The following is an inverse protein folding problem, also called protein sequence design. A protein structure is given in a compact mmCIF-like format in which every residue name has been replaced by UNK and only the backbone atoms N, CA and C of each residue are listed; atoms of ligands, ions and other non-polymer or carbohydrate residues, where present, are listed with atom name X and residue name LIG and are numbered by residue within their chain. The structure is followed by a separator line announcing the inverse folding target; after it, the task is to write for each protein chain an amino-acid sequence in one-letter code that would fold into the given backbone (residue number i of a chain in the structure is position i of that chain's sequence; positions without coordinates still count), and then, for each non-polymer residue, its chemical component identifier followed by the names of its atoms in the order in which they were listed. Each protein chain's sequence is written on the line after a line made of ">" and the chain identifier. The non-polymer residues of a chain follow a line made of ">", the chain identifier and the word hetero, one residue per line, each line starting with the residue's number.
data_IF_259213390584
#
_entry.id   IF_259213390584
#
_cell.length_a   1.000
_cell.length_b   1.000
_cell.length_c   1.000
_cell.angle_alpha   90.00
_cell.angle_beta   90.00
_cell.angle_gamma   90.00
#
_symmetry.space_group_name_H-M   'P 1'
#
loop_
_entity.id
_entity.type
_entity.pdbx_description
1 polymer ?
#
# COMPACT_ATOMS: atom_id res chain seq x y z
N UNK A 1 13.98 22.57 18.82
CA UNK A 1 12.80 21.22 19.90
C UNK A 1 12.97 20.47 18.65
N UNK A 2 13.43 19.36 19.17
CA UNK A 2 13.24 17.75 18.78
C UNK A 2 11.51 17.34 18.66
N UNK A 3 11.00 17.06 17.86
CA UNK A 3 9.91 16.67 17.73
C UNK A 3 9.56 15.30 18.22
N UNK A 4 8.82 15.22 19.30
CA UNK A 4 9.04 14.00 19.80
C UNK A 4 8.22 12.95 19.44
N UNK A 5 6.61 13.82 19.36
CA UNK A 5 5.42 13.15 18.16
C UNK A 5 4.85 13.63 17.35
N UNK A 6 4.02 13.13 17.10
CA UNK A 6 3.15 12.77 15.77
C UNK A 6 1.27 13.02 16.01
N UNK A 7 0.96 14.31 16.21
CA UNK A 7 -0.38 13.81 16.40
C UNK A 7 -1.74 13.64 14.69
N UNK A 8 -2.73 13.67 15.18
CA UNK A 8 -3.66 13.73 14.19
C UNK A 8 -3.31 14.62 13.36
N UNK A 9 -3.06 15.53 13.20
CA UNK A 9 -3.74 17.10 12.10
C UNK A 9 -1.94 16.80 11.43
N UNK A 10 -0.84 16.85 12.21
CA UNK A 10 0.58 16.32 11.66
C UNK A 10 0.39 14.79 10.34
N UNK A 11 -0.31 13.34 10.96
CA UNK A 11 -0.45 13.13 10.35
C UNK A 11 -1.19 13.11 8.87
N UNK A 12 -2.47 13.58 9.36
CA UNK A 12 -3.42 13.92 8.05
C UNK A 12 -2.44 14.49 6.82
N UNK A 13 -1.77 15.67 7.45
CA UNK A 13 -0.63 16.37 6.43
C UNK A 13 0.44 15.46 6.03
N UNK A 14 0.79 14.50 6.20
CA UNK A 14 1.57 14.04 6.09
C UNK A 14 1.40 12.78 5.13
N UNK A 15 0.10 12.13 5.40
CA UNK A 15 -0.40 10.93 4.64
C UNK A 15 -1.21 11.99 3.06
N UNK A 16 -1.42 13.10 3.22
CA UNK A 16 -1.86 13.72 2.22
C UNK A 16 -0.67 14.52 1.02
N UNK A 17 0.43 14.65 1.62
CA UNK A 17 2.06 14.59 1.14
C UNK A 17 2.38 13.47 0.18
N UNK A 18 2.46 12.40 1.18
CA UNK A 18 2.70 11.39 0.60
C UNK A 18 1.93 10.49 -0.56
N UNK A 19 0.48 10.90 -0.83
CA UNK A 19 -0.43 10.50 -1.82
C UNK A 19 0.03 11.31 -2.68
N UNK A 20 0.29 12.98 -2.83
CA UNK A 20 0.42 13.97 -3.83
C UNK A 20 1.64 13.54 -4.43
N UNK A 21 2.72 13.15 -3.98
CA UNK A 21 4.08 12.37 -3.77
C UNK A 21 4.01 11.58 -4.73
N UNK A 22 3.46 10.36 -4.58
CA UNK A 22 2.96 9.17 -4.84
C UNK A 22 2.57 9.54 -6.78
N UNK A 23 1.24 10.47 -6.59
CA UNK A 23 0.83 10.78 -7.74
C UNK A 23 1.79 11.62 -8.69
N UNK A 24 2.52 12.38 -8.42
CA UNK A 24 3.82 13.32 -9.37
C UNK A 24 4.78 12.21 -9.73
N UNK A 25 4.64 11.02 -9.02
CA UNK A 25 5.68 10.12 -9.43
C UNK A 25 5.55 8.89 -10.20
N UNK A 26 3.94 9.00 -10.76
CA UNK A 26 3.20 8.16 -10.73
C UNK A 26 4.00 7.34 -12.61
N UNK A 27 4.28 7.99 -12.89
CA UNK A 27 5.04 7.69 -14.68
C UNK A 27 6.39 7.08 -14.40
N UNK A 28 6.84 7.81 -13.49
CA UNK A 28 8.01 7.19 -13.32
C UNK A 28 8.65 5.87 -12.58
N UNK A 29 7.28 5.20 -11.59
CA UNK A 29 6.91 4.01 -11.13
C UNK A 29 6.17 3.04 -12.00
N UNK A 30 5.96 3.73 -12.99
CA UNK A 30 4.97 2.98 -14.11
C UNK A 30 6.03 2.53 -15.38
N UNK A 31 7.11 3.07 -15.28
CA UNK A 31 8.15 2.78 -16.24
C UNK A 31 9.52 1.51 -15.79
N UNK A 32 8.87 1.39 -14.30
CA UNK A 32 9.57 0.49 -13.36
C UNK A 32 9.12 -0.89 -13.11
N UNK A 33 7.92 -0.87 -13.93
CA UNK A 33 7.05 -2.14 -13.76
C UNK A 33 6.79 -3.37 -14.51
N UNK A 34 8.52 -4.41 -14.15
CA UNK A 34 8.53 -5.55 -14.69
C UNK A 34 7.86 -6.92 -14.24
N UNK A 35 7.43 -6.76 -12.94
CA UNK A 35 6.91 -7.91 -12.17
C UNK A 35 5.82 -7.29 -11.20
N UNK A 36 4.93 -8.57 -11.29
CA UNK A 36 4.79 -9.97 -11.79
C UNK A 36 4.27 -9.67 -13.73
N UNK A 37 3.67 -8.93 -14.17
CA UNK A 37 3.23 -8.45 -15.05
C UNK A 37 4.37 -7.63 -16.14
N UNK A 38 4.77 -7.07 -16.58
CA UNK A 38 5.01 -5.78 -17.37
C UNK A 38 4.10 -4.83 -17.65
N UNK A 39 3.04 -4.38 -17.16
CA UNK A 39 1.88 -3.80 -17.95
C UNK A 39 1.72 -2.44 -17.78
N UNK A 40 2.74 -1.71 -16.95
CA UNK A 40 3.28 -0.96 -16.99
C UNK A 40 2.24 0.39 -15.81
N UNK A 41 1.59 -0.20 -14.96
CA UNK A 41 0.51 -0.03 -13.94
C UNK A 41 0.67 0.11 -13.17
N UNK A 42 1.62 -0.12 -12.25
CA UNK A 42 2.10 -0.16 -10.69
C UNK A 42 1.64 1.13 -10.30
N UNK A 43 2.22 2.22 -10.19
CA UNK A 43 1.97 3.76 -10.20
C UNK A 43 0.75 4.03 -10.38
N UNK A 44 -0.31 4.03 -11.20
CA UNK A 44 -1.24 4.51 -11.89
C UNK A 44 -1.92 3.24 -10.59
N UNK A 45 -2.00 1.95 -10.15
CA UNK A 45 -2.60 1.43 -9.34
C UNK A 45 -2.36 1.97 -7.93
N UNK A 46 -0.56 2.67 -7.42
CA UNK A 46 -0.75 2.47 -6.20
C UNK A 46 -1.89 3.94 -6.21
N UNK A 47 -1.56 4.91 -6.77
CA UNK A 47 -1.86 6.18 -7.05
C UNK A 47 -3.71 6.16 -6.87
N UNK A 48 -4.13 5.45 -7.50
CA UNK A 48 -5.77 5.31 -7.69
C UNK A 48 -6.16 4.86 -6.08
N UNK A 49 -5.66 4.12 -5.15
CA UNK A 49 -5.12 3.54 -4.44
C UNK A 49 -5.44 4.22 -3.02
N UNK A 50 -4.47 5.09 -3.44
CA UNK A 50 -3.94 6.64 -2.11
C UNK A 50 -4.87 7.33 -2.21
N UNK A 51 -5.19 7.76 -3.01
CA UNK A 51 -5.90 8.52 -3.53
C UNK A 51 -7.63 8.74 -3.12
N UNK A 52 -8.35 7.55 -2.88
CA UNK A 52 -9.07 7.17 -2.72
C UNK A 52 -9.34 7.56 -1.14
N UNK A 53 -8.20 7.00 -0.16
CA UNK A 53 -7.90 7.43 0.93
C UNK A 53 -8.03 9.07 1.30
N UNK A 54 -6.88 9.51 0.13
CA UNK A 54 -6.97 11.15 0.40
C UNK A 54 -7.89 11.67 0.36
N UNK A 55 -8.67 11.62 -0.44
CA UNK A 55 -9.93 12.22 -0.89
C UNK A 55 -10.87 12.43 0.57
N UNK A 56 -10.95 11.26 1.41
CA UNK A 56 -11.67 11.13 2.62
C UNK A 56 -11.01 12.03 4.06
N UNK A 57 -9.63 11.72 4.07
CA UNK A 57 -9.20 12.89 4.87
C UNK A 57 -8.93 14.21 4.40
N UNK A 58 -8.58 14.53 3.14
CA UNK A 58 -9.12 15.66 2.80
C UNK A 58 -10.17 16.24 3.28
N UNK A 59 -11.11 15.99 3.65
CA UNK A 59 -12.30 16.48 3.94
C UNK A 59 -12.70 16.38 4.94
N UNK A 60 -11.46 16.34 6.13
CA UNK A 60 -11.57 16.52 7.64
C UNK A 60 -11.55 17.43 7.56
N UNK A 61 -12.04 18.35 8.64
CA UNK A 61 -11.94 19.75 8.59
C UNK A 61 -11.24 19.96 10.49
N UNK A 62 -11.32 18.54 11.31
CA UNK A 62 -10.31 18.25 12.68
C UNK A 62 -10.10 16.91 12.55
N UNK A 63 -9.36 16.14 12.22
CA UNK A 63 -9.06 14.97 12.02
C UNK A 63 -8.60 14.29 13.84
N UNK A 64 -9.49 13.84 14.43
CA UNK A 64 -9.08 12.63 15.63
C UNK A 64 -8.29 11.75 15.09
N UNK A 65 -7.50 10.58 15.61
CA UNK A 65 -6.44 9.53 15.35
C UNK A 65 -7.24 8.36 14.84
N UNK A 66 -9.09 8.01 15.20
CA UNK A 66 -9.20 7.09 14.94
C UNK A 66 -10.11 7.46 14.12
N UNK A 67 -10.70 8.55 13.41
CA UNK A 67 -11.61 8.59 11.93
C UNK A 67 -10.28 9.11 11.11
N UNK A 68 -9.49 9.53 11.27
CA UNK A 68 -8.27 9.52 10.40
C UNK A 68 -7.84 7.95 9.94
N UNK A 69 -7.55 6.84 11.34
CA UNK A 69 -7.02 6.13 11.18
C UNK A 69 -8.14 5.19 10.25
N UNK A 70 -9.54 5.27 10.19
CA UNK A 70 -10.75 4.63 9.32
C UNK A 70 -10.82 5.00 8.35
N UNK A 71 -10.43 6.29 7.77
CA UNK A 71 -10.40 7.46 6.75
C UNK A 71 -9.40 6.11 6.08
N UNK A 72 -8.28 6.45 5.96
CA UNK A 72 -6.81 5.44 5.91
C UNK A 72 -7.18 4.51 5.07
N UNK A 73 -7.44 3.34 6.06
CA UNK A 73 -7.74 1.99 6.09
C UNK A 73 -8.86 1.96 5.49
N UNK A 74 -10.19 2.12 5.10
CA UNK A 74 -10.94 1.92 4.09
C UNK A 74 -11.01 2.69 3.43
N UNK A 75 -10.78 3.76 3.33
CA UNK A 75 -10.57 4.76 1.85
C UNK A 75 -9.81 3.92 0.82
N UNK A 76 -8.47 3.47 1.56
CA UNK A 76 -7.64 3.07 0.41
C UNK A 76 -7.92 1.72 0.22
N UNK A 77 -8.53 0.53 1.01
CA UNK A 77 -9.15 -0.93 0.47
C UNK A 77 -10.61 -0.86 -0.34
N UNK A 78 -11.48 0.40 -0.63
CA UNK A 78 -12.32 0.68 -1.33
C UNK A 78 -11.42 1.46 -2.67
N UNK A 79 -10.71 1.55 -2.91
CA UNK A 79 -9.44 2.63 -3.81
C UNK A 79 -8.44 1.47 -4.30
N UNK A 80 -8.73 0.22 -3.86
CA UNK A 80 -7.03 -0.78 -3.77
C UNK A 80 -7.61 -0.94 -5.50
N UNK A 81 -6.63 -0.58 -6.77
CA UNK A 81 -6.35 -1.48 -7.46
C UNK A 81 -5.30 -2.77 -8.05
N UNK A 82 -5.16 -3.38 -8.40
CA UNK A 82 -4.19 -4.31 -9.06
C UNK A 82 -3.56 -4.86 -7.73
N UNK A 83 -2.45 -6.16 -8.22
CA UNK A 83 -1.77 -5.95 -6.63
C UNK A 83 -0.90 -5.39 -5.91
N UNK A 84 -0.40 -4.67 -6.82
CA UNK A 84 0.52 -3.03 -5.74
C UNK A 84 -0.64 -2.44 -4.74
N UNK A 85 -1.40 -1.96 -5.37
CA UNK A 85 -2.58 -1.02 -4.74
C UNK A 85 -3.32 -2.11 -3.56
N UNK A 86 -3.50 -2.74 -3.49
CA UNK A 86 -4.12 -4.08 -2.36
C UNK A 86 -3.00 -4.27 -1.55
N UNK A 87 -1.77 -4.39 -1.91
CA UNK A 87 -0.93 -4.51 -0.79
C UNK A 87 -0.48 -3.35 -0.15
N UNK A 88 -0.23 -2.12 -0.52
CA UNK A 88 -0.19 -0.66 -0.01
C UNK A 88 -1.66 -0.37 0.82
N UNK A 89 -2.77 -0.81 0.39
CA UNK A 89 -4.14 -0.79 1.12
C UNK A 89 -3.66 -1.75 2.52
N UNK A 90 -3.15 -2.70 2.45
CA UNK A 90 -2.90 -3.96 3.69
C UNK A 90 -1.80 -2.77 4.98
N UNK A 91 -0.65 -2.35 3.67
CA UNK A 91 -0.03 -1.55 4.53
C UNK A 91 -0.12 -0.40 5.40
N UNK A 92 -0.98 0.10 4.57
CA UNK A 92 -1.88 1.22 5.34
C UNK A 92 -2.83 0.65 6.55
N UNK A 93 -3.60 -0.49 6.59
CA UNK A 93 -4.68 -0.84 7.08
C UNK A 93 -3.63 -1.40 8.60
N UNK A 94 -2.66 -1.55 7.95
CA UNK A 94 -1.63 -2.69 9.85
C UNK A 94 -1.45 -1.79 10.36
N UNK A 95 -0.67 -0.12 9.03
CA UNK A 95 -0.61 0.69 10.13
C UNK A 95 -1.61 1.30 10.94
N UNK A 96 -2.45 1.95 10.27
CA UNK A 96 -3.74 2.12 11.33
C UNK A 96 -4.25 1.70 11.94
N UNK A 97 -4.04 0.18 12.34
CA UNK A 97 -4.33 -0.51 13.50
C UNK A 97 -3.89 -0.40 14.79
N UNK A 98 -2.73 0.34 15.06
CA UNK A 98 -2.01 0.52 15.72
C UNK A 98 -2.25 1.94 16.12
N UNK A 99 -2.51 2.52 15.21
CA UNK A 99 -2.16 4.09 16.28
C UNK A 99 -3.32 4.33 16.42
N UNK A 100 -4.94 4.12 15.74
CA UNK A 100 -6.24 4.72 15.78
C UNK A 100 -6.80 4.85 17.42
N UNK A 101 -6.04 4.49 18.62
CA UNK A 101 -6.24 4.18 19.61
C UNK A 101 -5.31 5.18 20.49
N UNK A 102 -4.16 5.56 19.88
CA UNK A 102 -3.18 6.71 20.74
C UNK A 102 -3.59 8.08 19.91
N UNK A 103 -3.37 8.78 21.10
CA UNK A 103 -3.40 10.41 21.15
C UNK A 103 -2.58 11.22 20.40
N UNK A 104 -1.35 10.03 20.16
CA UNK A 104 0.25 10.63 19.50
C UNK A 104 0.89 9.56 19.28
N UNK A 105 1.84 9.54 18.23
CA UNK A 105 2.77 8.57 17.78
C UNK A 105 3.94 9.00 17.85
N UNK A 106 4.87 8.23 18.83
CA UNK A 106 6.14 8.55 18.99
C UNK A 106 7.03 7.05 18.23
N UNK A 107 7.98 7.47 18.45
CA UNK A 107 8.79 6.13 18.09
C UNK A 107 8.65 5.27 18.35
N UNK A 108 8.28 4.71 19.65
CA UNK A 108 7.87 3.33 19.70
C UNK A 108 6.35 2.94 19.13
N UNK A 109 5.22 4.02 19.40
CA UNK A 109 4.29 3.17 18.23
C UNK A 109 4.57 3.28 16.98
N UNK A 110 5.43 3.90 16.16
CA UNK A 110 5.53 4.09 14.96
C UNK A 110 6.29 2.68 14.54
N UNK A 111 7.45 2.54 15.30
CA UNK A 111 8.28 0.76 15.03
C UNK A 111 7.19 0.17 15.42
N UNK A 112 6.05 0.04 15.96
CA UNK A 112 4.95 -1.11 16.47
C UNK A 112 3.71 -1.08 15.06
N UNK A 113 3.84 0.07 14.14
CA UNK A 113 2.60 0.14 13.44
C UNK A 113 3.70 -0.07 12.01
N UNK A 114 4.89 0.37 11.91
CA UNK A 114 5.38 -0.62 10.51
C UNK A 114 5.31 -1.66 10.97
N UNK A 115 5.85 -2.43 11.90
CA UNK A 115 5.95 -3.76 12.30
C UNK A 115 4.49 -4.57 11.64
N UNK A 116 3.35 -4.39 12.20
CA UNK A 116 2.21 -4.60 11.98
C UNK A 116 1.31 -4.15 10.63
N UNK A 117 2.31 -3.22 10.14
CA UNK A 117 1.94 -3.16 8.27
C UNK A 117 2.39 -3.94 7.69
N UNK A 118 3.87 -4.42 7.68
CA UNK A 118 4.45 -5.53 7.29
C UNK A 118 3.86 -6.72 7.63
N UNK A 119 3.54 -7.32 8.68
CA UNK A 119 2.64 -8.55 8.78
C UNK A 119 1.40 -8.40 8.15
N UNK A 120 0.43 -7.61 8.37
CA UNK A 120 -0.54 -7.24 7.76
C UNK A 120 -0.58 -7.60 6.33
N UNK A 121 0.25 -6.76 5.47
CA UNK A 121 0.82 -6.95 4.39
C UNK A 121 1.16 -8.22 3.40
N UNK A 122 2.06 -8.74 4.15
CA UNK A 122 2.68 -10.53 3.93
C UNK A 122 1.68 -11.60 4.49
N UNK A 123 0.50 -11.03 4.75
CA UNK A 123 -0.36 -12.26 5.65
C UNK A 123 -1.63 -11.97 4.45
N UNK A 124 -1.54 -11.25 3.62
CA UNK A 124 -2.42 -10.54 2.60
C UNK A 124 -2.11 -11.67 1.46
N UNK A 125 -1.00 -11.69 1.37
CA UNK A 125 -0.09 -12.27 -0.10
C UNK A 125 -0.04 -13.90 -0.21
N UNK A 126 -0.91 -15.03 -0.76
CA UNK A 126 -0.89 -16.23 -0.73
C UNK A 126 0.79 -16.86 -0.67
N UNK A 127 1.39 -16.39 -1.39
CA UNK A 127 3.22 -16.92 -1.86
C UNK A 127 3.52 -15.52 -2.16
N UNK A 128 4.12 -14.78 -0.96
CA UNK A 128 5.48 -13.65 -0.67
C UNK A 128 6.56 -13.93 -1.26
N UNK A 129 6.77 -12.88 -1.77
CA UNK A 129 8.33 -13.11 -2.92
C UNK A 129 8.76 -11.88 -2.24
N UNK A 130 10.06 -12.04 -1.77
CA UNK A 130 11.55 -11.61 -1.80
C UNK A 130 11.69 -10.71 -2.86
N UNK A 131 12.55 -9.36 -2.82
CA UNK A 131 12.99 -8.58 -3.95
C UNK A 131 11.35 -7.46 -4.30
N UNK A 132 10.54 -7.59 -3.25
CA UNK A 132 9.26 -6.59 -3.87
C UNK A 132 8.97 -5.56 -2.41
N UNK A 133 7.89 -5.23 -2.34
CA UNK A 133 7.41 -3.85 -1.69
C UNK A 133 7.35 -4.23 -0.68
N UNK A 134 7.19 -5.60 -0.30
CA UNK A 134 6.88 -6.64 1.06
C UNK A 134 8.25 -6.75 1.69
N UNK A 135 9.38 -6.73 0.80
CA UNK A 135 10.73 -6.66 1.28
C UNK A 135 11.43 -5.13 1.65
N UNK A 136 10.76 -4.43 1.14
CA UNK A 136 10.94 -2.71 1.78
C UNK A 136 9.99 -2.47 2.70
N UNK A 137 9.03 -3.08 2.69
CA UNK A 137 8.29 -3.08 4.17
C UNK A 137 9.19 -3.61 5.43
N UNK A 138 9.18 -4.61 5.01
CA UNK A 138 10.24 -5.56 6.35
C UNK A 138 11.56 -4.92 6.72
N UNK A 139 11.96 -4.19 5.38
CA UNK A 139 13.42 -3.43 6.31
C UNK A 139 12.88 -2.26 6.78
N UNK A 140 11.93 -1.44 6.61
CA UNK A 140 11.72 -0.65 7.20
C UNK A 140 11.14 -0.61 8.43
N UNK A 141 10.05 -1.38 8.86
CA UNK A 141 9.70 -2.45 10.08
C UNK A 141 11.10 -2.82 10.97
N UNK A 142 11.86 -3.26 10.15
CA UNK A 142 13.02 -3.72 11.28
C UNK A 142 13.73 -1.99 11.15
N UNK A 143 14.19 -1.78 10.79
CA UNK A 143 15.10 -0.20 11.01
C UNK A 143 13.93 0.40 12.18
N UNK A 144 12.92 0.69 11.68
CA UNK A 144 12.11 1.46 13.04
C UNK A 144 12.13 0.70 13.97
N UNK A 145 11.86 -0.64 14.78
CA UNK A 145 12.10 -1.35 15.63
C UNK A 145 14.30 -0.85 16.55
N UNK A 146 14.94 -1.29 15.13
CA UNK A 146 16.31 -0.58 15.85
C UNK A 146 16.63 0.87 16.30
N UNK A 147 15.65 1.77 15.68
CA UNK A 147 15.77 3.11 15.78
C UNK A 147 15.24 3.49 16.90
N UNK A 148 13.73 2.69 17.34
CA UNK A 148 13.07 2.54 18.42
C UNK A 148 13.62 3.25 20.34
N UNK A 149 14.73 1.75 19.76
CA UNK A 149 15.63 1.79 21.18
C UNK A 149 16.58 2.80 20.93
N UNK A 150 16.88 3.34 20.25
CA UNK A 150 18.54 4.15 20.63
C UNK A 150 17.79 5.60 20.55
N UNK A 151 16.40 6.67 20.22
CA UNK A 151 16.25 7.38 19.98
C UNK A 151 14.80 7.51 20.12
N UNK A 152 14.06 8.63 20.89
CA UNK A 152 12.87 9.17 20.65
C UNK A 152 12.36 10.33 19.94
N UNK A 153 13.64 11.10 19.42
CA UNK A 153 13.85 11.98 18.96
C UNK A 153 12.92 11.63 17.01
N UNK A 154 11.98 11.85 16.57
CA UNK A 154 11.26 11.53 15.35
C UNK A 154 12.33 12.07 14.05
N UNK A 155 13.01 13.63 14.75
CA UNK A 155 14.61 14.14 13.66
C UNK A 155 15.14 13.24 13.18
N UNK A 156 16.09 12.30 14.46
CA UNK A 156 16.88 11.83 14.07
C UNK A 156 16.28 10.01 13.55
N UNK A 157 15.18 9.56 14.20
CA UNK A 157 14.43 8.68 13.49
C UNK A 157 14.01 8.45 12.03
N UNK A 158 13.38 9.13 11.64
CA UNK A 158 12.32 9.41 10.20
C UNK A 158 13.57 9.28 9.20
N UNK A 159 14.88 10.10 9.19
CA UNK A 159 15.66 10.03 7.88
C UNK A 159 16.49 8.71 8.29
N UNK A 160 16.63 7.84 9.16
CA UNK A 160 17.28 6.81 9.65
C UNK A 160 16.62 5.87 9.07
N UNK A 161 15.31 5.67 9.10
CA UNK A 161 14.14 4.78 8.74
C UNK A 161 14.14 4.69 6.85
N UNK A 162 14.32 6.00 6.38
CA UNK A 162 13.89 6.57 5.04
C UNK A 162 15.89 5.40 4.49
N UNK A 163 16.63 6.33 4.88
CA UNK A 163 17.94 5.71 4.27
C UNK A 163 18.05 3.97 4.30
N UNK A 164 17.79 3.69 5.08
CA UNK A 164 17.71 2.23 5.02
C UNK A 164 16.50 1.39 4.27
N UNK A 165 15.70 2.06 3.76
CA UNK A 165 14.23 1.99 3.17
C UNK A 165 14.70 2.01 1.73
N UNK A 166 15.98 2.77 1.46
CA UNK A 166 16.11 3.24 0.15
C UNK A 166 17.30 2.36 -0.43
N UNK A 167 18.44 1.90 0.56
CA UNK A 167 19.40 0.43 1.00
C UNK A 167 18.90 -0.63 0.44
N UNK A 168 17.20 -1.05 1.40
CA UNK A 168 16.73 -2.27 0.90
C UNK A 168 16.14 -2.25 -0.48
N UNK A 169 15.34 -1.43 -0.93
CA UNK A 169 14.92 -1.07 -2.39
C UNK A 169 16.23 -1.27 -3.03
N UNK A 170 17.15 -0.64 -3.07
CA UNK A 170 18.32 -1.04 -4.14
C UNK A 170 18.96 -2.52 -4.55
N UNK A 171 18.67 -2.89 -2.91
CA UNK A 171 18.91 -4.11 -3.13
C UNK A 171 17.59 -5.24 -3.84
N UNK A 172 16.94 -4.72 -4.35
CA UNK A 172 15.75 -5.88 -4.67
C UNK A 172 15.76 -6.18 -6.05
N UNK A 173 17.08 -6.01 -6.63
CA UNK A 173 17.01 -6.57 -8.33
C UNK A 173 18.27 -7.87 -8.03
N UNK A 174 18.81 -7.95 -6.62
CA UNK A 174 19.74 -9.18 -6.20
C UNK A 174 18.79 -9.97 -5.51
N UNK A 175 17.38 -9.88 -5.54
CA UNK A 175 16.91 -10.95 -4.94
C UNK A 175 15.47 -11.45 -5.96
N UNK A 176 15.25 -10.45 -6.89
CA UNK A 176 14.40 -10.90 -7.84
C UNK A 176 14.79 -11.06 -8.98
N UNK A 177 15.50 -12.11 -9.40
CA UNK A 177 16.09 -12.06 -11.45
C UNK A 177 15.74 -11.17 -12.50
N UNK A 178 14.07 -11.14 -12.58
CA UNK A 178 13.85 -10.09 -13.32
C UNK A 178 14.17 -8.87 -13.33
N UNK A 179 14.10 -8.12 -12.14
CA UNK A 179 14.42 -6.97 -11.83
C UNK A 179 15.72 -6.56 -12.42
N UNK A 180 16.93 -7.48 -11.95
CA UNK A 180 18.48 -7.36 -12.15
C UNK A 180 18.56 -7.30 -13.40
N UNK A 181 17.42 -8.42 -14.57
CA UNK A 181 17.68 -8.53 -15.87
C UNK A 181 17.34 -7.29 -16.76
N UNK A 182 16.25 -6.38 -16.18
CA UNK A 182 15.44 -5.32 -16.31
C UNK A 182 16.29 -3.88 -16.19
N UNK A 183 17.95 -4.00 -15.05
CA UNK A 183 18.21 -3.33 -14.77
C UNK A 183 17.37 -2.48 -14.10
N UNK A 184 16.17 -2.07 -13.25
CA UNK A 184 15.02 -1.89 -12.77
C UNK A 184 15.27 -1.98 -11.06
N UNK A 185 14.99 -1.42 -10.10
CA UNK A 185 14.53 -1.77 -9.16
C UNK A 185 12.47 -1.86 -8.63
N UNK A 186 12.26 -2.90 -7.69
CA UNK A 186 11.03 -3.24 -7.61
C UNK A 186 9.92 -1.74 -7.24
N UNK A 187 9.06 -1.58 -8.57
CA UNK A 187 8.06 -0.93 -8.69
C UNK A 187 7.57 -0.41 -7.59
N UNK A 188 6.74 -1.21 -6.88
CA UNK A 188 5.91 -1.18 -6.20
C UNK A 188 6.22 -0.99 -4.19
N UNK A 189 7.99 -1.16 -4.41
CA UNK A 189 9.09 -0.85 -3.21
C UNK A 189 9.29 0.59 -3.59
N UNK A 190 9.21 1.08 -4.53
CA UNK A 190 9.65 2.73 -4.87
C UNK A 190 8.39 3.43 -5.09
N UNK A 191 7.42 3.01 -4.98
CA UNK A 191 5.84 3.85 -4.69
C UNK A 191 5.96 3.48 -3.23
N UNK A 192 6.38 2.78 -2.45
CA UNK A 192 6.18 2.66 -1.02
C UNK A 192 7.05 4.00 -0.72
N UNK A 193 8.78 4.13 -1.56
CA UNK A 193 9.39 5.11 -0.41
C UNK A 193 9.00 6.56 -1.06
N UNK A 194 8.31 6.69 -2.23
CA UNK A 194 7.60 7.93 -2.56
C UNK A 194 6.90 8.12 -1.53
N UNK A 195 5.47 7.58 -1.01
CA UNK A 195 4.86 7.88 -0.27
C UNK A 195 5.40 8.27 1.02
N UNK A 196 6.40 7.88 1.43
CA UNK A 196 7.22 7.81 2.87
C UNK A 196 7.83 9.51 2.80
N UNK A 197 8.48 9.51 1.44
CA UNK A 197 9.55 10.93 1.12
C UNK A 197 8.37 11.54 1.52
N UNK A 198 7.26 11.67 0.34
CA UNK A 198 6.31 13.18 0.95
C UNK A 198 5.83 13.45 2.40
N UNK A 199 5.48 11.95 3.34
CA UNK A 199 5.14 12.22 4.23
C UNK A 199 6.26 13.44 4.96
N UNK A 200 7.74 12.91 4.92
CA UNK A 200 8.72 13.17 5.53
C UNK A 200 8.66 14.55 5.51
N UNK A 201 8.88 15.03 4.17
CA UNK A 201 8.62 16.68 3.56
C UNK A 201 7.92 17.56 4.10
N UNK A 202 6.38 16.61 4.62
CA UNK A 202 5.11 17.54 5.13
C UNK A 202 5.84 17.40 7.00
N UNK A 203 6.20 16.44 7.35
CA UNK A 203 6.70 16.53 8.85
C UNK A 203 7.91 17.55 8.96
N UNK A 204 8.71 18.07 8.25
CA UNK A 204 9.35 19.11 8.03
C UNK A 204 9.05 20.26 7.81
N UNK A 205 7.86 20.44 7.21
CA UNK A 205 6.67 21.66 7.43
C UNK A 205 7.13 22.15 5.88
N UNK A 206 7.65 21.08 4.72
CA UNK A 206 7.81 21.59 3.45
C UNK A 206 6.09 22.09 2.82
N UNK A 207 5.93 23.71 2.05
CA UNK A 207 5.12 23.73 1.22
C UNK A 207 4.81 21.98 0.56
N UNK A 208 3.90 21.54 0.21
CA UNK A 208 3.07 20.58 -0.56
C UNK A 208 2.54 21.27 -1.80
N UNK A 209 2.31 21.03 -3.09
CA UNK A 209 1.40 20.84 -4.01
C UNK A 209 0.09 20.07 -3.46
N UNK A 210 -0.81 20.27 -3.35
CA UNK A 210 -2.31 19.46 -2.89
C UNK A 210 -3.06 19.33 -4.40
N UNK A 211 -2.97 20.35 -5.42
CA UNK A 211 -3.86 20.81 -6.27
C UNK A 211 -4.00 18.94 -7.29
N UNK A 212 -2.83 18.41 -7.13
CA UNK A 212 -3.19 17.06 -7.26
C UNK A 212 -4.48 16.21 -7.16
N UNK A 213 -4.30 16.59 -5.60
CA UNK A 213 -5.82 15.76 -4.56
C UNK A 213 -7.34 16.49 -5.09
N UNK A 214 -6.97 17.82 -5.32
CA UNK A 214 -8.15 18.48 -5.44
C UNK A 214 -8.86 17.96 -7.05
N UNK A 215 -7.96 18.34 -8.03
CA UNK A 215 -8.44 17.59 -10.02
C UNK A 215 -8.22 15.92 -9.44
N UNK A 216 -8.39 15.07 -8.86
CA UNK A 216 -8.21 13.73 -9.05
C UNK A 216 -10.33 13.41 -8.44
N UNK A 217 -11.17 14.44 -8.18
CA UNK A 217 -12.35 14.41 -7.81
C UNK A 217 -13.28 14.37 -8.91
N UNK A 218 -12.51 14.50 -10.23
CA UNK A 218 -13.35 14.54 -11.32
C UNK A 218 -13.18 13.72 -12.73
N UNK A 219 -12.27 12.64 -12.87
CA UNK A 219 -11.25 12.14 -13.84
C UNK A 219 -11.85 10.59 -14.12
N UNK A 220 -12.60 10.36 -15.06
CA UNK A 220 -12.63 9.31 -16.15
C UNK A 220 -11.41 8.66 -16.47
N UNK A 221 -11.06 7.26 -15.94
CA UNK A 221 -9.98 6.80 -16.40
C UNK A 221 -10.15 6.60 -18.10
N UNK A 222 -8.44 6.80 -18.89
CA UNK A 222 -8.55 6.04 -20.04
C UNK A 222 -7.78 5.06 -19.84
N UNK A 223 -8.07 3.77 -20.34
CA UNK A 223 -7.55 2.59 -20.39
C UNK A 223 -5.86 2.77 -21.61
N UNK A 224 -4.85 2.73 -20.99
CA UNK A 224 -3.62 2.66 -21.55
C UNK A 224 -3.25 0.98 -21.71
N UNK A 225 -2.91 1.06 -22.85
CA UNK A 225 -2.57 -0.73 -23.39
C UNK A 225 -1.42 -0.51 -23.98
N UNK A 226 -0.39 -1.09 -22.96
CA UNK A 226 0.44 -1.75 -23.59
C UNK A 226 1.18 -3.39 -23.85
N UNK A 227 1.29 -4.05 -24.73
CA UNK A 227 1.41 -4.96 -25.45
C UNK A 227 2.95 -5.47 -24.87
N UNK A 228 3.45 -6.21 -23.84
CA UNK A 228 3.90 -6.86 -23.57
C UNK A 228 4.20 -8.46 -23.97
N UNK A 229 4.85 -9.08 -24.47
CA UNK A 229 4.93 -10.36 -24.54
C UNK A 229 5.16 -11.53 -23.29
N UNK A 230 4.70 -11.69 -22.19
CA UNK A 230 5.17 -12.19 -21.29
C UNK A 230 4.10 -13.69 -21.06
N UNK A 231 4.40 -14.90 -20.54
CA UNK A 231 3.84 -16.31 -20.68
C UNK A 231 3.34 -15.79 -19.63
N UNK A 232 2.14 -15.28 -20.33
CA UNK A 232 1.00 -15.05 -19.41
C UNK A 232 0.02 -16.32 -19.51
N UNK A 233 -0.33 -17.34 -18.00
CA UNK A 233 -0.65 -18.47 -17.53
C UNK A 233 -2.06 -18.14 -17.76
N UNK A 234 -2.43 -17.19 -16.79
CA UNK A 234 -3.98 -16.69 -16.69
C UNK A 234 -4.50 -15.18 -17.62
N UNK A 235 -5.42 -15.23 -18.40
CA UNK A 235 -5.51 -14.54 -18.83
C UNK A 235 -6.63 -13.35 -18.77
N UNK A 236 -7.04 -13.65 -17.41
CA UNK A 236 -7.95 -12.84 -16.97
C UNK A 236 -7.12 -12.03 -15.43
N UNK A 237 -7.16 -10.84 -14.84
CA UNK A 237 -7.31 -10.32 -14.23
C UNK A 237 -8.53 -9.72 -13.73
N UNK A 238 -8.98 -10.29 -12.76
CA UNK A 238 -10.56 -10.22 -12.16
C UNK A 238 -10.41 -10.09 -10.74
N UNK A 239 -11.47 -8.61 -10.77
CA UNK A 239 -11.19 -7.80 -8.93
C UNK A 239 -12.68 -7.41 -8.90
N UNK A 240 -13.03 -7.66 -7.54
CA UNK A 240 -14.63 -7.46 -7.01
C UNK A 240 -14.43 -6.97 -5.60
N UNK A 241 -15.40 -6.46 -5.44
CA UNK A 241 -15.59 -6.44 -3.94
C UNK A 241 -17.01 -6.91 -3.35
N UNK A 242 -17.13 -7.81 -2.41
CA UNK A 242 -18.20 -8.11 -2.17
C UNK A 242 -18.50 -7.25 -0.75
N UNK A 243 -19.89 -7.13 -0.63
CA UNK A 243 -20.39 -6.02 0.25
C UNK A 243 -21.37 -7.69 1.11
N UNK A 244 -20.92 -7.59 2.73
CA UNK A 244 -20.94 -8.69 3.54
C UNK A 244 -22.43 -7.97 4.82
N UNK A 245 -23.54 -8.74 4.84
CA UNK A 245 -24.54 -8.78 5.98
C UNK A 245 -24.02 -9.29 6.86
N UNK A 246 -23.14 -9.80 6.89
CA UNK A 246 -22.56 -10.92 8.22
C UNK A 246 -21.05 -10.24 8.40
N UNK A 247 -20.66 -10.68 9.53
CA UNK A 247 -19.01 -10.62 10.01
C UNK A 247 -17.96 -11.74 8.89
N UNK A 248 -17.21 -11.16 8.15
CA UNK A 248 -16.93 -12.40 7.44
C UNK A 248 -15.02 -12.89 8.46
N UNK A 249 -15.30 -13.85 8.66
CA UNK A 249 -13.63 -14.68 9.18
C UNK A 249 -12.92 -15.28 8.88
N UNK A 250 -11.59 -15.06 9.85
CA UNK A 250 -10.56 -15.85 9.02
C UNK A 250 -11.01 -17.29 8.56
N UNK A 251 -11.78 -17.87 8.59
CA UNK A 251 -12.12 -19.26 8.36
C UNK A 251 -12.34 -19.37 7.11
N UNK A 252 -13.73 -18.22 6.34
CA UNK A 252 -14.21 -17.63 5.42
C UNK A 252 -12.82 -17.63 4.66
N UNK A 253 -11.95 -16.00 4.73
CA UNK A 253 -11.12 -15.70 3.87
C UNK A 253 -10.20 -17.18 3.79
N UNK A 254 -9.82 -17.96 4.43
CA UNK A 254 -8.83 -19.56 4.31
C UNK A 254 -9.91 -20.37 3.42
N UNK A 255 -11.05 -20.15 2.84
CA UNK A 255 -12.23 -20.69 2.28
C UNK A 255 -12.26 -20.24 0.96
N UNK A 256 -12.03 -19.57 1.05
CA UNK A 256 -12.16 -17.78 -0.47
C UNK A 256 -10.54 -18.24 -1.37
N UNK A 257 -9.51 -17.93 -0.16
CA UNK A 257 -8.18 -17.84 -0.86
C UNK A 257 -8.12 -19.79 -1.52
N UNK A 258 -8.48 -20.42 -0.65
CA UNK A 258 -7.95 -21.81 -1.36
C UNK A 258 -9.28 -22.29 -2.59
N UNK A 259 -10.17 -22.04 -2.50
CA UNK A 259 -10.90 -22.24 -3.80
C UNK A 259 -10.13 -21.00 -4.85
N UNK A 260 -9.98 -19.53 -5.07
CA UNK A 260 -9.31 -19.39 -5.84
C UNK A 260 -7.67 -19.72 -6.06
N UNK A 261 -7.03 -20.62 -5.48
CA UNK A 261 -6.18 -21.27 -5.48
C UNK A 261 -6.37 -22.07 -6.90
N UNK A 262 -7.21 -22.51 -6.55
CA UNK A 262 -7.90 -24.02 -7.71
C UNK A 262 -8.16 -23.47 -8.97
N UNK A 263 -8.08 -22.30 -8.90
CA UNK A 263 -9.07 -21.60 -10.74
C UNK A 263 -7.94 -20.27 -11.28
N UNK A 264 -6.63 -20.27 -10.36
CA UNK A 264 -6.35 -18.86 -10.79
C UNK A 264 -4.45 -18.44 -9.89
N UNK A 265 -4.12 -17.78 -9.89
CA UNK A 265 -2.82 -17.40 -9.15
C UNK A 265 -2.77 -15.89 -8.96
N UNK A 266 -1.78 -15.19 -8.32
CA UNK A 266 -1.44 -13.69 -8.03
C UNK A 266 -2.61 -13.44 -7.10
N UNK A 267 -3.77 -14.25 -6.29
CA UNK A 267 -4.50 -14.15 -5.35
C UNK A 267 -4.39 -13.09 -4.30
N UNK A 268 -5.04 -12.10 -4.34
CA UNK A 268 -5.75 -11.08 -2.67
C UNK A 268 -6.84 -11.67 -2.31
N UNK A 269 -7.40 -12.18 -1.16
CA UNK A 269 -8.43 -11.73 -0.57
C UNK A 269 -8.19 -11.40 0.54
N UNK A 270 -8.82 -9.94 1.14
CA UNK A 270 -8.68 -9.31 2.08
C UNK A 270 -10.13 -8.93 2.55
N UNK A 271 -10.57 -8.88 3.98
CA UNK A 271 -11.52 -8.41 4.61
C UNK A 271 -11.38 -7.46 5.51
N UNK A 272 -12.38 -6.55 5.19
CA UNK A 272 -12.55 -5.43 6.30
C UNK A 272 -13.81 -4.77 6.52
N UNK A 273 -14.48 -4.86 7.96
CA UNK A 273 -15.69 -4.96 8.31
C UNK A 273 -16.86 -5.31 7.48
N UNK A 274 -17.39 -4.46 6.71
CA UNK A 274 -18.50 -5.33 5.93
C UNK A 274 -18.15 -5.33 4.60
N UNK A 275 -16.69 -5.50 3.86
CA UNK A 275 -16.35 -5.74 2.38
C UNK A 275 -15.45 -6.65 2.83
N UNK A 276 -15.38 -7.24 1.39
CA UNK A 276 -14.27 -8.60 1.12
C UNK A 276 -13.55 -8.02 -0.16
N UNK A 277 -12.63 -7.95 -0.42
CA UNK A 277 -12.07 -7.36 -1.91
C UNK A 277 -11.08 -8.77 -2.47
N UNK A 278 -11.52 -9.04 -3.26
CA UNK A 278 -11.09 -10.16 -4.34
C UNK A 278 -10.06 -9.62 -5.12
N UNK A 279 -8.68 -10.45 -5.55
CA UNK A 279 -8.07 -9.84 -6.79
C UNK A 279 -8.09 -11.53 -7.23
N UNK A 280 -7.76 -11.85 -8.45
CA UNK A 280 -7.04 -13.25 -9.26
C UNK A 280 -6.78 -13.23 -10.19
N UNK A 281 -5.54 -13.88 -10.70
CA UNK A 281 -5.74 -14.19 -12.18
C UNK A 281 -6.21 -14.95 -12.25
N UNK A 282 -6.88 -15.26 -13.72
CA UNK A 282 -7.90 -16.23 -13.73
C UNK A 282 -8.09 -16.71 -15.33
N UNK A 283 -8.44 -17.79 -16.05
CA UNK A 283 -8.95 -18.17 -17.23
C UNK A 283 -9.97 -18.33 -17.01
N UNK A 284 -10.81 -18.59 -15.39
CA UNK A 284 -12.58 -18.16 -15.62
C UNK A 284 -13.09 -17.98 -14.39
N UNK A 285 -13.08 -16.14 -14.88
CA UNK A 285 -13.60 -15.05 -14.28
C UNK A 285 -15.09 -15.39 -13.42
N UNK A 286 -15.80 -16.31 -14.46
CA UNK A 286 -17.27 -16.36 -13.64
C UNK A 286 -17.18 -17.44 -12.38
N UNK A 287 -16.47 -18.18 -12.73
CA UNK A 287 -16.13 -19.19 -11.24
C UNK A 287 -15.58 -18.16 -10.33
N UNK A 288 -14.89 -17.20 -10.43
CA UNK A 288 -14.17 -16.37 -9.38
C UNK A 288 -15.26 -15.89 -8.66
N UNK A 289 -16.54 -14.91 -9.85
CA UNK A 289 -16.99 -14.38 -9.00
C UNK A 289 -18.33 -15.01 -8.81
N UNK A 290 -18.82 -16.38 -8.91
CA UNK A 290 -19.37 -17.47 -8.33
C UNK A 290 -19.42 -17.13 -6.61
N UNK A 291 -18.16 -16.64 -6.00
CA UNK A 291 -17.69 -16.52 -4.79
C UNK A 291 -18.81 -15.87 -3.88
N UNK A 292 -19.78 -15.00 -4.67
CA UNK A 292 -20.55 -14.42 -4.20
C UNK A 292 -22.18 -15.17 -3.84
N UNK A 293 -22.16 -16.35 -3.72
CA UNK A 293 -23.44 -17.32 -4.03
C UNK A 293 -22.86 -17.79 -2.51
N UNK A 294 -21.57 -18.46 -2.09
CA UNK A 294 -21.17 -18.96 -1.22
C UNK A 294 -20.95 -18.06 0.18
#
# INVERSE_FOLDING_TARGET
>A
MATKTINAELLAKMFLAGAANLEAKKEFINELNVFPVPDGDTGTNMTLTIMSAAKEVSAMERPDMESLAKAISSGSLRGARGNSGVILSQLLRGFTKTIREEKEIDTIVLAQACERARATAYKAVMKPKEGTILTVAKGIAQKAAEMAEVTDDLEEFLPAVLAYAKEVLDQTPEMLPVLKEAGVVDSGGQGLLEVLHGAYDAFLGKEIDYSAIEASAGTKMTKAGAQAEADIKFGYCTEFIIMTDKAFTEADEMEFKSYLESIGDSIVCVADEDIVKIHVHTNHPGLALSLIHI
#
